data_IF_320903178908
#
_entry.id   IF_320903178908
#
_cell.length_a   1.000
_cell.length_b   1.000
_cell.length_c   1.000
_cell.angle_alpha   90.00
_cell.angle_beta   90.00
_cell.angle_gamma   90.00
#
_symmetry.space_group_name_H-M   'P 1'
#
loop_
_entity.id
_entity.type
_entity.pdbx_description
1 polymer ?
#
# COMPACT_ATOMS: atom_id res chain seq x y z
N UNK A 1 31.00 47.16 -32.30
CA UNK A 1 30.53 45.83 -32.91
C UNK A 1 29.25 45.23 -31.68
N UNK A 2 28.54 46.10 -31.05
CA UNK A 2 27.81 45.48 -29.85
C UNK A 2 26.33 46.07 -29.87
N UNK A 3 26.20 46.63 -31.44
CA UNK A 3 24.89 46.82 -32.30
C UNK A 3 24.21 45.93 -32.65
N UNK A 4 24.90 44.74 -33.34
CA UNK A 4 24.58 44.20 -34.40
C UNK A 4 23.71 42.55 -33.49
N UNK A 5 23.99 42.38 -31.99
CA UNK A 5 24.06 40.87 -31.52
C UNK A 5 22.37 41.26 -30.98
N UNK A 6 22.03 42.67 -30.46
CA UNK A 6 20.85 42.85 -29.93
C UNK A 6 19.73 42.70 -31.27
N UNK A 7 20.13 42.80 -32.04
CA UNK A 7 18.86 43.04 -33.60
C UNK A 7 18.46 41.55 -33.96
N UNK A 8 19.80 40.40 -33.62
CA UNK A 8 19.04 39.17 -33.74
C UNK A 8 18.26 38.26 -32.86
N UNK A 9 18.48 38.71 -31.56
CA UNK A 9 17.02 38.02 -30.95
C UNK A 9 15.74 38.81 -30.75
N UNK A 10 15.61 39.93 -31.30
CA UNK A 10 14.25 40.25 -31.12
C UNK A 10 13.81 39.81 -32.48
N UNK A 11 14.41 39.37 -33.65
CA UNK A 11 13.60 39.05 -34.66
C UNK A 11 12.98 37.73 -34.52
N UNK A 12 13.85 36.64 -33.92
CA UNK A 12 13.85 35.26 -33.50
C UNK A 12 12.34 35.27 -32.03
N UNK A 13 12.15 36.03 -31.43
CA UNK A 13 11.03 36.01 -30.75
C UNK A 13 9.84 36.35 -31.79
N UNK A 14 9.95 37.85 -32.11
CA UNK A 14 8.94 38.20 -33.43
C UNK A 14 8.62 36.71 -34.52
N UNK A 15 9.52 35.79 -34.63
CA UNK A 15 9.05 34.88 -35.99
C UNK A 15 8.76 34.04 -34.40
N UNK A 16 8.82 33.49 -33.38
CA UNK A 16 8.47 32.38 -32.86
C UNK A 16 6.57 32.99 -31.87
N UNK A 17 6.36 33.96 -32.42
CA UNK A 17 5.44 34.60 -31.68
C UNK A 17 4.12 34.81 -32.79
N UNK A 18 4.74 34.79 -34.04
CA UNK A 18 3.65 34.13 -35.21
C UNK A 18 3.72 33.17 -35.72
N UNK A 19 4.55 32.10 -35.83
CA UNK A 19 4.14 30.86 -36.04
C UNK A 19 3.57 30.33 -34.99
N UNK A 20 3.49 30.52 -33.70
CA UNK A 20 2.35 29.65 -32.61
C UNK A 20 1.17 30.52 -32.73
N UNK A 21 0.81 31.99 -33.25
CA UNK A 21 -0.47 32.00 -33.55
C UNK A 21 -1.13 31.39 -34.91
N UNK A 22 -0.29 31.32 -35.78
CA UNK A 22 -0.58 30.48 -37.15
C UNK A 22 -0.74 28.82 -36.56
N UNK A 23 0.18 28.33 -35.87
CA UNK A 23 -0.53 26.52 -35.10
C UNK A 23 -1.95 26.47 -34.47
N UNK A 24 -2.04 28.02 -33.49
CA UNK A 24 -3.53 28.00 -32.56
C UNK A 24 -4.89 27.78 -34.18
N UNK A 25 -4.54 28.94 -35.35
CA UNK A 25 -5.45 29.45 -36.28
C UNK A 25 -5.43 28.04 -36.79
N UNK A 26 -4.82 27.31 -37.24
CA UNK A 26 -4.19 25.52 -37.91
C UNK A 26 -5.19 24.83 -36.89
N UNK A 27 -4.75 24.96 -35.95
CA UNK A 27 -6.07 24.08 -34.79
C UNK A 27 -7.14 24.22 -34.51
N UNK A 28 -7.01 25.74 -34.74
CA UNK A 28 -9.08 26.04 -34.34
C UNK A 28 -10.01 26.34 -35.82
N UNK A 29 -9.01 26.21 -37.37
CA UNK A 29 -9.82 25.55 -38.48
C UNK A 29 -9.97 24.58 -38.62
N UNK A 30 -8.60 23.85 -38.00
CA UNK A 30 -9.38 22.28 -38.04
C UNK A 30 -10.20 21.48 -36.75
N UNK A 31 -10.30 21.89 -36.13
CA UNK A 31 -11.62 21.92 -34.96
C UNK A 31 -12.83 22.60 -35.39
N UNK A 32 -12.68 23.21 -36.38
CA UNK A 32 -13.97 23.87 -37.23
C UNK A 32 -14.51 22.96 -38.09
N UNK A 33 -13.64 22.52 -39.22
CA UNK A 33 -13.33 21.45 -40.16
C UNK A 33 -14.13 20.13 -39.75
N UNK A 34 -13.43 19.91 -38.10
CA UNK A 34 -14.38 18.37 -37.80
C UNK A 34 -15.62 18.67 -37.21
N UNK A 35 -16.03 19.70 -36.54
CA UNK A 35 -17.38 20.00 -36.39
C UNK A 35 -18.24 20.48 -37.72
N UNK A 36 -18.08 20.37 -38.73
CA UNK A 36 -18.56 20.63 -39.47
C UNK A 36 -18.74 19.47 -40.57
N UNK A 37 -18.17 18.25 -40.72
CA UNK A 37 -18.18 17.11 -41.23
C UNK A 37 -18.61 16.05 -40.98
N UNK A 38 -19.77 16.02 -40.20
CA UNK A 38 -20.85 15.22 -39.52
C UNK A 38 -22.47 15.53 -39.49
N UNK A 39 -22.91 16.35 -40.61
CA UNK A 39 -24.28 16.27 -41.00
C UNK A 39 -25.12 14.73 -41.25
N UNK A 40 -24.69 14.16 -40.83
CA UNK A 40 -25.73 12.86 -40.78
C UNK A 40 -26.72 12.95 -39.20
N UNK A 41 -28.04 13.34 -39.56
CA UNK A 41 -28.82 13.25 -38.87
C UNK A 41 -28.80 11.95 -37.88
N UNK A 42 -28.41 12.23 -36.45
CA UNK A 42 -28.67 11.17 -35.61
C UNK A 42 -29.71 11.00 -35.23
N UNK A 43 -30.81 10.35 -35.24
CA UNK A 43 -31.69 9.47 -34.86
C UNK A 43 -31.36 8.81 -33.75
N UNK A 44 -31.80 9.22 -32.18
CA UNK A 44 -30.92 8.30 -31.97
C UNK A 44 -31.87 6.59 -31.61
N UNK A 45 -31.46 5.93 -32.58
CA UNK A 45 -31.67 4.13 -32.90
C UNK A 45 -31.18 3.09 -32.07
N UNK A 46 -31.50 3.38 -30.90
CA UNK A 46 -30.67 2.03 -29.88
C UNK A 46 -31.79 1.10 -29.80
N UNK A 47 -31.62 -0.17 -30.02
CA UNK A 47 -32.42 -1.41 -29.94
C UNK A 47 -33.55 -1.83 -31.39
N UNK A 48 -32.36 -2.13 -32.10
CA UNK A 48 -32.47 -3.51 -33.03
C UNK A 48 -32.34 -4.87 -32.31
N UNK A 49 -33.18 -5.10 -31.43
CA UNK A 49 -32.96 -6.79 -31.27
C UNK A 49 -33.70 -7.72 -31.37
N UNK A 50 -33.38 -8.61 -32.33
CA UNK A 50 -34.22 -10.28 -33.02
C UNK A 50 -35.03 -10.49 -31.94
N UNK A 51 -36.31 -10.71 -32.26
CA UNK A 51 -37.34 -11.11 -31.28
C UNK A 51 -37.11 -12.77 -31.48
N UNK A 52 -35.99 -13.58 -30.92
CA UNK A 52 -35.69 -15.25 -30.61
C UNK A 52 -36.99 -15.02 -29.57
N UNK A 53 -38.34 -16.10 -30.24
CA UNK A 53 -39.10 -16.24 -29.65
C UNK A 53 -38.86 -17.38 -28.45
N UNK A 54 -39.53 -17.59 -27.22
CA UNK A 54 -38.70 -18.70 -26.64
C UNK A 54 -40.51 -18.66 -25.44
N UNK A 55 -40.90 -19.62 -25.97
CA UNK A 55 -42.50 -19.45 -24.89
C UNK A 55 -42.17 -20.31 -23.59
N UNK A 56 -42.57 -19.36 -23.03
CA UNK A 56 -42.96 -20.02 -21.28
C UNK A 56 -44.20 -19.34 -20.67
N UNK A 57 -44.94 -20.11 -20.56
CA UNK A 57 -46.31 -20.04 -19.65
C UNK A 57 -45.99 -19.97 -18.28
N UNK A 58 -46.12 -18.95 -17.47
CA UNK A 58 -46.95 -18.79 -16.14
C UNK A 58 -47.72 -17.92 -15.94
N UNK A 59 -49.25 -18.36 -15.40
CA UNK A 59 -50.16 -18.27 -14.91
C UNK A 59 -49.82 -17.54 -13.61
N UNK A 60 -50.29 -16.01 -13.49
CA UNK A 60 -50.43 -15.91 -12.07
C UNK A 60 -51.57 -14.66 -11.99
N UNK A 61 -53.06 -15.17 -11.52
CA UNK A 61 -53.77 -14.17 -11.17
C UNK A 61 -53.83 -13.65 -10.05
N UNK A 62 -53.65 -12.44 -10.01
CA UNK A 62 -53.74 -12.04 -8.65
C UNK A 62 -54.83 -10.50 -8.47
N UNK A 63 -56.14 -11.09 -8.08
CA UNK A 63 -56.88 -9.74 -7.80
C UNK A 63 -56.28 -9.16 -6.45
N UNK A 64 -55.79 -8.02 -6.52
CA UNK A 64 -55.85 -7.15 -5.19
C UNK A 64 -57.05 -5.94 -5.17
N UNK A 65 -57.90 -6.23 -4.64
CA UNK A 65 -59.13 -5.00 -3.89
C UNK A 65 -59.02 -4.02 -3.30
N UNK A 66 -58.73 -2.92 -3.08
CA UNK A 66 -59.15 -2.02 -2.58
C UNK A 66 -57.91 -0.54 -2.27
N UNK A 67 -59.31 0.73 -2.66
CA UNK A 67 -59.39 1.90 -1.96
C UNK A 67 -58.53 2.51 -1.77
N UNK A 68 -57.82 3.54 -2.69
CA UNK A 68 -57.65 5.00 -2.15
C UNK A 68 -58.30 5.94 -2.93
N UNK A 69 -59.28 6.41 -2.29
CA UNK A 69 -60.17 7.71 -2.93
C UNK A 69 -59.34 8.55 -3.43
N UNK A 70 -59.12 8.97 -4.72
CA UNK A 70 -58.46 10.15 -5.11
C UNK A 70 -59.76 10.51 -6.27
N UNK A 71 -60.86 11.21 -5.21
CA UNK A 71 -61.68 12.17 -6.72
C UNK A 71 -61.36 13.20 -6.69
N UNK A 72 -61.09 13.39 -8.23
CA UNK A 72 -60.31 14.18 -8.44
C UNK A 72 -60.24 14.51 -9.75
N UNK A 73 -61.55 14.66 -10.75
CA UNK A 73 -61.34 14.74 -12.31
C UNK A 73 -60.79 13.44 -13.06
N UNK A 74 -61.54 12.28 -13.13
CA UNK A 74 -60.75 12.23 -14.58
C UNK A 74 -61.88 12.11 -15.52
N UNK A 75 -61.78 13.55 -16.25
CA UNK A 75 -62.42 14.21 -16.87
C UNK A 75 -62.27 12.85 -18.05
N UNK A 76 -62.21 12.07 -18.17
CA UNK A 76 -62.34 11.45 -19.65
C UNK A 76 -63.06 12.52 -20.86
N UNK A 77 -62.27 12.97 -21.69
CA UNK A 77 -62.43 14.65 -22.28
C UNK A 77 -63.64 13.75 -23.21
N UNK A 78 -65.04 13.39 -22.68
CA UNK A 78 -65.98 13.30 -23.56
C UNK A 78 -66.83 14.73 -24.18
N UNK A 79 -66.27 15.36 -24.88
CA UNK A 79 -66.69 16.70 -25.50
C UNK A 79 -68.38 16.40 -25.97
N UNK A 80 -69.17 16.88 -24.84
CA UNK A 80 -70.52 16.23 -25.19
C UNK A 80 -71.11 17.81 -25.71
N UNK A 81 -70.70 17.68 -27.69
CA UNK A 81 -71.39 18.51 -27.98
C UNK A 81 -71.61 17.28 -29.60
N UNK A 82 -72.54 16.66 -29.99
CA UNK A 82 -73.19 15.67 -31.12
C UNK A 82 -73.45 14.76 -30.48
N UNK A 83 -73.74 14.45 -29.34
CA UNK A 83 -74.21 12.54 -28.97
C UNK A 83 -75.87 13.02 -29.63
N UNK A 84 -76.43 13.20 -30.86
CA UNK A 84 -77.61 12.76 -31.08
C UNK A 84 -77.63 11.26 -30.84
N UNK A 85 -78.45 10.80 -29.94
CA UNK A 85 -78.67 9.11 -29.43
C UNK A 85 -79.31 8.69 -30.69
N UNK A 86 -80.00 9.55 -31.56
CA UNK A 86 -80.57 9.05 -33.01
C UNK A 86 -79.52 8.68 -34.19
N UNK A 87 -78.30 9.76 -34.32
CA UNK A 87 -77.57 9.64 -34.95
C UNK A 87 -76.43 7.84 -34.79
N UNK A 88 -76.23 8.25 -33.26
CA UNK A 88 -75.34 6.48 -33.22
C UNK A 88 -76.31 5.61 -33.12
N UNK A 89 -77.43 5.74 -32.84
CA UNK A 89 -77.99 4.82 -33.20
C UNK A 89 -78.09 3.90 -34.79
N UNK A 90 -78.90 5.34 -35.58
CA UNK A 90 -78.43 5.12 -37.06
C UNK A 90 -76.94 4.26 -37.48
N UNK A 91 -75.52 5.08 -36.79
CA UNK A 91 -74.58 4.13 -37.36
C UNK A 91 -74.33 3.34 -36.93
N UNK A 92 -74.57 2.83 -35.64
CA UNK A 92 -74.82 0.91 -35.26
C UNK A 92 -75.83 0.27 -35.94
N UNK A 93 -76.53 0.62 -36.15
CA UNK A 93 -77.30 -0.29 -36.74
C UNK A 93 -77.29 0.03 -38.21
N UNK A 94 -76.10 1.05 -39.16
CA UNK A 94 -75.65 0.76 -40.27
C UNK A 94 -74.62 -0.40 -40.11
N UNK A 95 -73.34 -0.03 -39.08
CA UNK A 95 -72.66 -1.32 -38.47
C UNK A 95 -73.10 -2.87 -38.29
N UNK A 96 -74.10 -2.80 -37.90
CA UNK A 96 -74.82 -3.96 -37.63
C UNK A 96 -75.24 -4.37 -39.19
N UNK A 97 -75.47 -4.01 -40.04
CA UNK A 97 -75.85 -3.87 -41.41
C UNK A 97 -74.93 -4.16 -42.56
N UNK A 98 -73.57 -3.94 -42.19
CA UNK A 98 -72.26 -4.19 -42.51
C UNK A 98 -72.01 -5.92 -42.45
N UNK A 99 -72.34 -6.24 -40.60
CA UNK A 99 -71.88 -7.49 -40.49
C UNK A 99 -72.97 -8.15 -41.22
N UNK A 100 -73.90 -7.98 -41.48
CA UNK A 100 -75.31 -8.94 -42.24
C UNK A 100 -75.16 -9.43 -43.98
N UNK A 101 -75.52 -10.05 -43.97
CA UNK A 101 -75.62 -11.15 -45.43
C UNK A 101 -75.72 -10.23 -46.47
N UNK A 102 -76.05 -9.10 -46.76
CA UNK A 102 -76.73 -8.26 -47.99
C UNK A 102 -74.97 -7.15 -48.48
N UNK A 103 -74.93 -7.81 -49.37
CA UNK A 103 -73.63 -7.05 -50.12
C UNK A 103 -73.66 -5.97 -50.30
N UNK A 104 -75.12 -5.31 -50.99
CA UNK A 104 -75.17 -3.75 -51.56
C UNK A 104 -74.83 -2.98 -50.64
N UNK A 105 -75.82 -2.99 -49.37
CA UNK A 105 -75.51 -2.00 -47.91
C UNK A 105 -73.47 -2.13 -47.84
N UNK A 106 -73.20 -3.29 -47.58
CA UNK A 106 -71.49 -3.52 -47.54
C UNK A 106 -70.87 -2.37 -48.44
N UNK A 107 -70.94 -2.58 -49.99
CA UNK A 107 -70.28 -2.05 -50.66
C UNK A 107 -70.77 0.04 -51.24
N UNK A 108 -72.01 0.04 -50.62
CA UNK A 108 -72.66 1.50 -50.27
C UNK A 108 -71.71 2.20 -49.30
N UNK A 109 -71.74 1.62 -48.28
CA UNK A 109 -71.41 2.26 -47.04
C UNK A 109 -69.42 1.97 -47.28
N UNK A 110 -69.11 1.16 -47.71
CA UNK A 110 -67.68 0.98 -47.77
C UNK A 110 -67.19 2.49 -48.61
N UNK A 111 -68.31 2.92 -49.96
CA UNK A 111 -67.62 3.85 -50.86
C UNK A 111 -68.57 5.34 -50.08
N UNK A 112 -69.28 5.37 -49.05
CA UNK A 112 -69.30 6.41 -48.05
C UNK A 112 -68.35 6.95 -47.34
N UNK A 113 -67.39 5.43 -46.27
CA UNK A 113 -66.47 6.27 -45.57
C UNK A 113 -65.15 6.65 -46.58
N UNK A 114 -64.78 6.07 -47.60
CA UNK A 114 -64.00 6.22 -48.57
C UNK A 114 -63.97 7.68 -49.24
N UNK A 115 -65.17 8.12 -49.52
CA UNK A 115 -65.67 9.70 -50.32
C UNK A 115 -66.04 10.28 -49.45
N UNK A 116 -66.13 10.59 -48.57
CA UNK A 116 -66.58 11.84 -47.41
C UNK A 116 -65.99 13.04 -46.96
N UNK A 117 -64.59 12.32 -46.98
CA UNK A 117 -63.39 13.19 -47.11
C UNK A 117 -63.40 14.05 -48.38
N UNK A 118 -64.40 13.98 -49.68
CA UNK A 118 -63.98 14.62 -50.31
C UNK A 118 -64.89 14.94 -51.38
N UNK A 119 -66.51 14.75 -50.57
CA UNK A 119 -67.90 14.77 -51.27
C UNK A 119 -68.31 16.03 -50.99
N UNK A 120 -67.66 16.65 -50.20
CA UNK A 120 -67.64 18.45 -49.67
C UNK A 120 -67.31 19.04 -50.72
N UNK A 121 -66.39 18.61 -51.74
CA UNK A 121 -65.85 18.89 -52.76
C UNK A 121 -66.51 18.83 -53.64
N UNK A 122 -67.29 17.76 -54.34
CA UNK A 122 -67.60 17.49 -55.26
C UNK A 122 -69.20 16.89 -55.54
N UNK A 123 -69.93 17.42 -56.22
CA UNK A 123 -71.59 17.38 -56.31
C UNK A 123 -71.87 15.97 -57.14
N UNK A 124 -71.01 15.43 -58.20
CA UNK A 124 -70.95 14.27 -58.50
C UNK A 124 -70.45 13.67 -57.52
N UNK A 125 -69.84 13.06 -56.66
CA UNK A 125 -69.64 12.09 -55.47
C UNK A 125 -70.47 11.98 -54.65
N UNK A 126 -71.38 12.84 -54.35
CA UNK A 126 -72.52 13.00 -53.19
C UNK A 126 -73.84 12.53 -54.11
N UNK A 127 -73.90 12.92 -55.20
CA UNK A 127 -74.76 12.47 -56.24
C UNK A 127 -74.63 10.78 -56.34
N UNK A 128 -73.62 10.15 -56.78
CA UNK A 128 -73.20 8.83 -56.75
C UNK A 128 -73.57 8.11 -55.46
N UNK A 129 -73.13 8.93 -54.35
CA UNK A 129 -73.45 8.25 -53.48
C UNK A 129 -74.85 8.22 -52.80
N UNK A 130 -75.24 9.00 -53.01
CA UNK A 130 -76.90 8.74 -52.71
C UNK A 130 -77.40 7.68 -53.68
N UNK A 131 -77.26 7.77 -54.98
CA UNK A 131 -77.71 6.69 -55.55
C UNK A 131 -77.43 5.66 -55.57
N UNK A 132 -76.00 5.26 -54.83
CA UNK A 132 -75.79 3.57 -54.31
C UNK A 132 -76.58 3.37 -53.24
N UNK A 133 -76.81 4.52 -52.00
CA UNK A 133 -77.99 4.23 -51.14
C UNK A 133 -79.03 3.99 -51.39
N UNK A 134 -79.79 4.92 -52.33
CA UNK A 134 -81.05 4.27 -52.74
C UNK A 134 -81.20 3.53 -53.24
N UNK A 135 -80.79 2.98 -54.31
CA UNK A 135 -80.75 1.42 -54.61
C UNK A 135 -80.59 0.05 -53.87
N UNK A 136 -79.65 -0.03 -53.59
CA UNK A 136 -79.56 -0.27 -51.95
C UNK A 136 -81.22 -0.52 -51.24
N UNK A 137 -81.70 0.47 -50.67
CA UNK A 137 -82.66 0.92 -49.96
C UNK A 137 -84.16 0.08 -51.54
N UNK A 138 -84.18 0.46 -52.58
CA UNK A 138 -84.84 0.16 -53.00
C UNK A 138 -84.90 -1.58 -53.01
N UNK A 139 -84.06 -2.56 -53.35
CA UNK A 139 -83.51 -3.38 -53.23
C UNK A 139 -83.96 -4.02 -51.84
N UNK A 140 -83.52 -3.57 -50.82
CA UNK A 140 -84.19 -3.73 -49.47
C UNK A 140 -85.13 -3.95 -49.26
N UNK A 141 -86.69 -2.90 -49.78
CA UNK A 141 -87.68 -2.60 -49.80
C UNK A 141 -88.29 -3.59 -50.49
N UNK A 142 -87.88 -4.53 -51.25
CA UNK A 142 -88.63 -5.50 -52.06
C UNK A 142 -88.40 -4.69 -53.68
N UNK A 143 -88.37 -3.44 -53.71
CA UNK A 143 -88.70 -2.92 -54.90
C UNK A 143 -87.13 -3.48 -56.03
N UNK A 144 -87.63 -3.16 -56.95
CA UNK A 144 -86.44 -3.27 -58.85
C UNK A 144 -85.11 -2.03 -57.78
N UNK A 145 -84.38 -2.81 -58.78
CA UNK A 145 -83.52 -1.72 -58.51
C UNK A 145 -83.28 -0.85 -59.12
N UNK A 146 -82.48 0.28 -59.03
CA UNK A 146 -82.65 1.52 -60.10
C UNK A 146 -81.68 0.95 -61.19
N UNK A 147 -81.76 1.88 -62.31
CA UNK A 147 -81.42 1.84 -63.43
C UNK A 147 -79.89 1.89 -63.80
N UNK A 148 -79.09 0.90 -64.86
CA UNK A 148 -77.85 0.98 -64.51
C UNK A 148 -77.18 2.76 -64.86
N UNK A 149 -76.38 2.57 -63.94
CA UNK A 149 -75.80 4.27 -63.91
C UNK A 149 -74.15 3.98 -64.17
N UNK A 150 -73.36 4.56 -64.94
CA UNK A 150 -72.00 4.18 -65.21
C UNK A 150 -70.82 5.10 -64.16
N UNK A 151 -69.84 4.95 -64.22
CA UNK A 151 -69.18 5.85 -63.06
C UNK A 151 -68.47 6.70 -64.30
N UNK A 152 -68.72 6.79 -65.67
CA UNK A 152 -68.43 7.76 -66.38
C UNK A 152 -69.31 9.17 -66.98
N UNK A 153 -70.81 8.12 -66.79
CA UNK A 153 -71.45 9.21 -67.22
C UNK A 153 -72.05 10.30 -66.05
N UNK A 154 -72.65 11.20 -66.51
CA UNK A 154 -72.61 12.95 -65.56
C UNK A 154 -74.13 12.03 -64.57
N UNK A 155 -74.21 12.28 -63.05
CA UNK A 155 -75.23 11.76 -62.85
C UNK A 155 -76.80 12.51 -63.17
N UNK A 156 -76.63 13.56 -63.83
CA UNK A 156 -77.99 13.94 -64.51
C UNK A 156 -78.33 13.46 -65.66
N UNK A 157 -77.76 12.68 -66.17
CA UNK A 157 -78.11 11.28 -67.32
C UNK A 157 -78.58 10.88 -66.41
N UNK A 158 -78.27 10.14 -65.06
CA UNK A 158 -78.76 8.90 -64.73
C UNK A 158 -80.55 9.29 -64.06
N UNK A 159 -80.12 10.13 -63.43
CA UNK A 159 -81.38 10.90 -62.44
C UNK A 159 -82.79 10.88 -63.79
N UNK A 160 -82.70 11.35 -65.02
CA UNK A 160 -83.48 11.55 -66.28
C UNK A 160 -83.96 10.10 -66.06
N UNK A 161 -83.51 9.21 -66.25
CA UNK A 161 -84.05 7.97 -66.05
C UNK A 161 -84.61 7.02 -64.66
N UNK A 162 -84.82 8.17 -64.10
CA UNK A 162 -85.87 7.34 -63.23
C UNK A 162 -87.41 8.20 -62.91
N UNK A 163 -87.70 6.97 -62.50
CA UNK A 163 -89.67 7.12 -62.26
C UNK A 163 -89.75 8.48 -61.12
N UNK A 164 -90.91 8.77 -61.03
CA UNK A 164 -91.17 9.67 -59.65
C UNK A 164 -91.04 9.51 -58.47
N UNK A 165 -91.13 7.92 -58.41
CA UNK A 165 -91.02 7.63 -57.08
C UNK A 165 -89.58 6.82 -56.43
N UNK A 166 -88.90 6.42 -57.62
CA UNK A 166 -87.44 6.45 -57.42
C UNK A 166 -86.99 7.64 -57.35
N UNK A 167 -87.12 8.81 -57.96
CA UNK A 167 -86.74 10.31 -57.57
C UNK A 167 -86.34 10.69 -56.37
N UNK A 168 -87.18 10.37 -55.80
CA UNK A 168 -88.30 10.86 -54.52
C UNK A 168 -87.34 10.14 -53.68
N UNK A 169 -87.26 9.17 -53.72
CA UNK A 169 -86.10 7.85 -52.80
C UNK A 169 -84.73 8.44 -53.29
N UNK A 170 -84.10 8.72 -54.26
CA UNK A 170 -82.85 9.34 -54.33
C UNK A 170 -82.34 11.04 -53.50
N UNK A 171 -83.81 11.23 -53.64
CA UNK A 171 -83.64 12.99 -53.54
C UNK A 171 -83.76 12.91 -51.88
N UNK A 172 -84.10 12.22 -51.03
CA UNK A 172 -84.47 11.91 -49.25
C UNK A 172 -82.40 11.23 -49.02
N UNK A 173 -82.33 10.51 -50.09
CA UNK A 173 -80.56 10.19 -49.49
C UNK A 173 -79.70 11.44 -49.42
N UNK A 174 -79.83 11.80 -50.72
CA UNK A 174 -79.34 12.91 -51.89
C UNK A 174 -79.03 14.38 -50.13
N UNK A 175 -80.58 14.46 -49.87
CA UNK A 175 -80.32 15.44 -48.90
C UNK A 175 -79.42 15.11 -48.02
N UNK A 176 -79.61 14.35 -47.16
CA UNK A 176 -78.84 13.66 -46.07
C UNK A 176 -77.68 12.83 -45.99
N UNK A 177 -76.91 12.62 -47.19
CA UNK A 177 -75.38 12.34 -47.39
C UNK A 177 -74.57 13.20 -46.83
N UNK A 178 -74.66 14.78 -46.93
CA UNK A 178 -74.16 15.73 -46.05
C UNK A 178 -74.01 15.71 -44.52
N UNK A 179 -75.09 15.38 -44.11
CA UNK A 179 -75.24 15.33 -42.34
C UNK A 179 -74.93 13.61 -42.14
N UNK A 180 -74.89 12.65 -42.66
CA UNK A 180 -74.39 11.68 -42.73
C UNK A 180 -72.54 11.38 -42.72
N UNK A 181 -72.04 12.09 -43.99
CA UNK A 181 -70.86 12.37 -44.05
C UNK A 181 -69.77 12.97 -42.59
N UNK A 182 -70.71 13.96 -42.38
CA UNK A 182 -70.57 15.17 -40.97
C UNK A 182 -70.34 14.36 -39.68
N UNK A 183 -71.14 13.53 -39.74
CA UNK A 183 -71.50 12.73 -38.08
C UNK A 183 -70.11 11.81 -38.47
N UNK A 184 -70.04 10.91 -39.43
CA UNK A 184 -69.47 10.13 -39.98
C UNK A 184 -67.36 10.40 -39.34
N UNK A 185 -67.26 11.93 -39.95
CA UNK A 185 -66.35 12.60 -40.02
C UNK A 185 -65.64 13.19 -38.84
N UNK A 186 -66.70 13.36 -37.84
CA UNK A 186 -66.77 13.98 -36.83
C UNK A 186 -66.16 12.86 -35.88
N UNK A 187 -66.83 11.18 -35.99
CA UNK A 187 -66.58 10.32 -35.12
C UNK A 187 -65.29 9.85 -35.27
N UNK A 188 -65.13 9.84 -36.33
CA UNK A 188 -63.40 9.61 -37.12
C UNK A 188 -62.43 10.35 -36.03
N UNK A 189 -62.98 11.22 -36.21
CA UNK A 189 -61.70 12.72 -35.33
C UNK A 189 -61.58 12.80 -34.02
N UNK A 190 -63.45 12.35 -33.37
CA UNK A 190 -63.09 12.06 -32.13
C UNK A 190 -62.51 10.89 -31.38
N UNK A 191 -62.41 9.64 -32.07
CA UNK A 191 -61.76 8.27 -31.25
C UNK A 191 -60.33 8.94 -31.80
N UNK A 192 -59.74 9.54 -32.81
CA UNK A 192 -58.69 9.95 -33.26
C UNK A 192 -58.43 10.61 -31.88
N UNK A 193 -58.70 11.78 -31.52
CA UNK A 193 -57.89 12.56 -30.67
C UNK A 193 -58.19 11.94 -28.92
N UNK A 194 -59.13 11.00 -28.76
CA UNK A 194 -59.26 10.48 -27.71
C UNK A 194 -58.04 9.45 -27.67
N UNK A 195 -57.50 8.51 -28.77
CA UNK A 195 -56.38 7.78 -28.76
C UNK A 195 -55.32 8.69 -28.63
N UNK A 196 -55.21 9.75 -29.30
CA UNK A 196 -54.20 10.86 -28.78
C UNK A 196 -54.04 11.18 -27.25
N UNK A 197 -54.45 11.58 -27.10
CA UNK A 197 -54.80 12.38 -25.78
C UNK A 197 -54.96 11.44 -24.67
N UNK A 198 -55.28 9.63 -24.89
CA UNK A 198 -54.86 8.53 -24.08
C UNK A 198 -53.41 8.22 -23.95
N UNK A 199 -52.88 8.03 -25.00
CA UNK A 199 -51.07 7.85 -25.32
C UNK A 199 -51.03 9.19 -25.05
N UNK A 200 -50.58 10.76 -24.91
CA UNK A 200 -50.35 11.10 -24.54
C UNK A 200 -49.93 11.37 -23.03
N UNK A 201 -51.51 10.77 -22.17
CA UNK A 201 -51.76 10.71 -20.68
C UNK A 201 -50.86 9.73 -20.25
N UNK A 202 -50.83 8.65 -21.26
CA UNK A 202 -50.38 7.56 -20.57
C UNK A 202 -48.44 7.87 -20.70
N UNK A 203 -48.28 8.35 -21.86
CA UNK A 203 -46.71 8.85 -22.11
C UNK A 203 -46.38 9.99 -21.10
N UNK A 204 -47.08 10.65 -20.60
CA UNK A 204 -46.83 11.56 -19.52
C UNK A 204 -46.23 11.01 -18.35
N UNK A 205 -47.34 10.32 -17.67
CA UNK A 205 -47.44 9.38 -16.39
C UNK A 205 -46.25 8.82 -16.35
N UNK A 206 -45.95 7.56 -17.37
CA UNK A 206 -45.01 7.26 -17.63
C UNK A 206 -43.32 7.61 -17.22
N UNK A 207 -43.37 8.83 -17.92
CA UNK A 207 -42.39 10.11 -18.02
C UNK A 207 -41.78 10.08 -16.58
N UNK A 208 -43.40 10.52 -15.25
CA UNK A 208 -43.29 11.30 -14.20
C UNK A 208 -42.63 10.12 -13.39
N UNK A 209 -43.33 8.84 -13.61
CA UNK A 209 -42.80 7.77 -13.18
C UNK A 209 -41.37 7.73 -12.58
N UNK A 210 -40.33 7.65 -14.01
CA UNK A 210 -39.33 7.50 -14.68
C UNK A 210 -38.45 8.73 -13.92
N UNK A 211 -39.28 9.50 -13.96
CA UNK A 211 -38.11 11.09 -13.14
C UNK A 211 -38.15 10.83 -11.70
N UNK A 212 -39.26 10.16 -11.25
CA UNK A 212 -39.23 10.28 -9.55
C UNK A 212 -37.87 8.70 -9.27
N UNK A 213 -37.90 7.84 -10.25
CA UNK A 213 -37.37 6.77 -9.86
C UNK A 213 -35.60 7.31 -10.25
N UNK A 214 -35.41 8.53 -11.39
CA UNK A 214 -33.69 9.50 -11.03
C UNK A 214 -33.70 9.99 -10.07
N UNK A 215 -34.90 10.38 -9.41
CA UNK A 215 -34.65 11.24 -7.65
C UNK A 215 -34.36 10.55 -6.94
N UNK A 216 -34.87 9.05 -6.93
CA UNK A 216 -34.53 8.09 -5.87
C UNK A 216 -33.19 8.02 -6.15
N UNK A 217 -33.05 7.34 -7.45
CA UNK A 217 -31.23 7.06 -7.68
C UNK A 217 -30.30 7.82 -7.79
N UNK A 218 -31.11 9.21 -7.67
CA UNK A 218 -29.96 10.54 -7.51
C UNK A 218 -29.73 11.25 -5.63
N UNK A 219 -30.49 10.39 -5.31
CA UNK A 219 -30.69 10.82 -3.48
C UNK A 219 -29.77 9.58 -2.97
N UNK A 220 -29.79 8.28 -3.64
CA UNK A 220 -28.88 7.28 -3.28
C UNK A 220 -27.44 7.69 -3.41
N UNK A 221 -27.71 7.77 -5.01
CA UNK A 221 -25.93 8.18 -5.51
C UNK A 221 -25.50 9.41 -4.70
N UNK A 222 -26.17 10.63 -4.41
CA UNK A 222 -25.76 12.14 -3.18
C UNK A 222 -25.72 11.42 -1.91
N UNK A 223 -26.47 10.02 -0.90
CA UNK A 223 -25.69 9.49 -0.19
C UNK A 223 -24.47 8.91 -0.03
N UNK A 224 -24.23 7.67 -1.23
CA UNK A 224 -23.15 6.87 -0.89
C UNK A 224 -22.19 7.82 -1.59
N UNK A 225 -22.34 9.03 -2.38
CA UNK A 225 -20.69 9.85 -2.74
C UNK A 225 -20.66 10.32 -1.26
N UNK A 226 -21.72 10.67 -0.38
CA UNK A 226 -21.16 11.54 1.49
C UNK A 226 -20.34 10.47 2.15
N UNK A 227 -20.92 8.96 2.17
CA UNK A 227 -20.03 7.72 2.73
C UNK A 227 -18.36 7.51 2.02
N UNK A 228 -19.06 8.06 0.63
CA UNK A 228 -16.95 7.55 0.08
C UNK A 228 -16.03 9.04 0.40
N UNK A 229 -16.87 10.37 0.88
CA UNK A 229 -16.19 11.64 1.26
C UNK A 229 -15.87 11.00 2.49
N UNK A 230 -16.20 10.84 3.39
CA UNK A 230 -15.83 10.46 4.57
C UNK A 230 -14.71 9.06 4.56
N UNK A 231 -14.65 8.24 4.15
CA UNK A 231 -13.94 7.16 3.78
C UNK A 231 -12.50 7.54 3.69
N UNK A 232 -12.31 8.68 2.42
CA UNK A 232 -11.53 9.39 1.45
C UNK A 232 -10.63 10.07 3.06
N UNK A 233 -11.51 10.94 3.61
CA UNK A 233 -11.03 11.41 4.88
C UNK A 233 -10.36 10.67 6.23
N UNK A 234 -10.60 9.81 6.32
CA UNK A 234 -10.08 8.72 7.07
C UNK A 234 -9.27 7.86 6.47
N UNK A 235 -9.17 7.76 5.67
CA UNK A 235 -7.76 7.37 4.88
C UNK A 235 -6.62 8.57 4.68
N UNK A 236 -7.28 9.66 4.67
CA UNK A 236 -6.36 10.49 4.25
C UNK A 236 -5.67 10.75 5.71
N UNK A 237 -6.36 10.87 7.17
CA UNK A 237 -5.68 11.06 8.32
C UNK A 237 -5.24 9.43 8.89
N UNK A 238 -5.38 8.21 8.31
CA UNK A 238 -4.28 6.73 8.68
C UNK A 238 -3.14 7.34 7.87
N UNK A 239 -3.06 8.00 6.13
CA UNK A 239 -1.95 8.05 5.66
C UNK A 239 -1.22 9.31 6.59
N UNK A 240 -1.74 10.65 6.94
CA UNK A 240 -1.19 11.10 7.81
C UNK A 240 -0.25 10.81 8.80
N UNK A 241 -0.89 9.66 9.51
CA UNK A 241 -0.42 9.08 10.81
C UNK A 241 0.49 8.26 10.35
N UNK A 242 0.82 7.09 8.97
CA UNK A 242 1.58 6.76 8.83
C UNK A 242 3.29 7.56 8.45
N UNK A 243 2.96 9.03 7.51
CA UNK A 243 4.32 9.56 7.51
C UNK A 243 4.57 10.22 8.64
N UNK A 244 3.64 10.29 9.58
CA UNK A 244 4.50 11.00 10.85
C UNK A 244 4.99 10.12 11.56
N UNK A 245 4.60 8.71 11.27
CA UNK A 245 5.36 7.70 12.18
C UNK A 245 6.57 7.25 11.55
N UNK A 246 6.64 7.16 10.07
CA UNK A 246 7.56 6.92 8.97
C UNK A 246 9.07 8.29 9.40
N UNK A 247 8.55 9.45 9.53
CA UNK A 247 9.25 10.47 9.97
C UNK A 247 9.95 10.55 11.52
N UNK A 248 9.29 9.83 12.57
CA UNK A 248 9.35 9.47 13.76
C UNK A 248 10.81 8.13 13.47
N UNK A 249 10.57 7.31 13.07
CA UNK A 249 11.08 6.04 12.53
C UNK A 249 12.75 6.96 11.97
N UNK A 250 12.81 7.56 10.82
CA UNK A 250 13.91 8.07 9.88
C UNK A 250 14.87 8.51 11.32
N UNK A 251 13.65 9.90 12.40
CA UNK A 251 14.18 10.59 13.44
C UNK A 251 15.45 9.12 14.08
N UNK A 252 14.81 8.32 14.66
CA UNK A 252 15.27 7.03 15.58
C UNK A 252 16.08 6.64 15.11
N UNK A 253 16.22 6.19 13.40
CA UNK A 253 17.48 5.79 12.96
C UNK A 253 18.79 6.53 12.57
N UNK A 254 18.44 7.91 12.30
CA UNK A 254 19.63 8.92 12.26
C UNK A 254 20.22 8.56 13.93
N UNK A 255 19.46 8.35 14.74
CA UNK A 255 20.43 8.57 16.56
C UNK A 255 21.07 6.58 16.26
N UNK A 256 20.72 5.85 15.64
CA UNK A 256 21.34 4.59 15.60
C UNK A 256 22.57 4.94 14.88
N UNK A 257 22.34 5.47 13.49
CA UNK A 257 23.46 5.53 12.88
C UNK A 257 24.53 6.39 13.69
N UNK A 258 24.11 7.62 14.78
CA UNK A 258 25.42 8.29 15.24
C UNK A 258 25.81 7.32 16.29
N UNK A 259 25.16 6.36 16.94
CA UNK A 259 25.88 5.88 18.09
C UNK A 259 26.64 4.63 17.35
N UNK A 260 26.01 3.84 16.14
CA UNK A 260 26.95 2.76 15.47
C UNK A 260 28.14 3.58 14.88
N UNK A 261 28.25 4.69 14.39
CA UNK A 261 29.57 5.42 13.95
C UNK A 261 30.48 5.59 15.16
N UNK A 262 30.00 5.76 16.69
CA UNK A 262 30.68 6.40 17.84
C UNK A 262 31.09 5.09 18.60
N UNK A 263 30.19 3.43 18.10
CA UNK A 263 30.73 2.07 18.65
C UNK A 263 31.88 2.06 17.97
N UNK A 264 31.81 1.92 16.36
CA UNK A 264 32.87 1.82 15.59
C UNK A 264 34.29 2.47 15.87
N UNK A 265 34.18 3.54 15.91
CA UNK A 265 35.50 4.45 16.40
C UNK A 265 36.22 4.05 17.79
N UNK A 266 34.84 3.51 19.09
CA UNK A 266 35.65 3.22 19.86
C UNK A 266 36.11 1.42 19.72
N UNK A 267 35.68 0.51 18.57
CA UNK A 267 36.17 -0.27 18.46
C UNK A 267 37.70 -0.09 17.76
N UNK A 268 37.50 0.43 16.90
CA UNK A 268 39.05 0.95 16.49
C UNK A 268 40.25 1.44 17.93
N UNK A 269 39.63 2.32 18.40
CA UNK A 269 40.28 2.69 19.55
C UNK A 269 40.93 1.17 20.86
N UNK A 270 39.94 0.50 20.83
CA UNK A 270 40.25 -1.01 21.70
C UNK A 270 40.89 -1.78 20.67
N UNK A 271 40.85 -2.10 19.15
CA UNK A 271 42.10 -2.40 18.37
C UNK A 271 43.27 -2.17 18.69
N UNK A 272 43.41 -0.51 18.51
CA UNK A 272 45.07 0.12 18.58
C UNK A 272 45.21 -0.28 19.64
N UNK A 273 44.82 -0.20 21.52
CA UNK A 273 45.24 -0.51 22.89
C UNK A 273 45.65 -1.92 22.41
N UNK A 274 45.00 -2.91 21.35
CA UNK A 274 45.32 -3.99 21.90
C UNK A 274 46.95 -4.35 21.59
N UNK A 275 47.03 -3.59 20.36
CA UNK A 275 48.32 -4.03 19.52
C UNK A 275 49.82 -3.02 20.50
N UNK A 276 49.03 -1.92 20.89
CA UNK A 276 50.21 -1.48 21.84
C UNK A 276 50.31 -2.13 22.77
N UNK A 277 49.37 -2.95 23.43
CA UNK A 277 49.72 -4.14 24.91
C UNK A 277 50.32 -5.12 24.14
N UNK A 278 50.14 -5.98 23.63
CA UNK A 278 51.28 -7.17 22.87
C UNK A 278 52.29 -6.59 22.47
N UNK A 279 52.43 -5.47 21.95
CA UNK A 279 54.06 -5.07 21.74
C UNK A 279 54.63 -4.44 23.15
N UNK A 280 53.92 -4.37 24.28
CA UNK A 280 54.85 -3.82 25.37
C UNK A 280 54.75 -5.25 26.13
N UNK A 281 53.59 -6.35 25.87
CA UNK A 281 54.25 -7.42 26.61
C UNK A 281 55.30 -7.83 25.81
N UNK A 282 55.85 -8.07 24.73
CA UNK A 282 56.59 -8.45 23.58
C UNK A 282 58.05 -7.63 24.51
N UNK A 283 58.00 -6.55 24.75
CA UNK A 283 59.33 -5.42 25.19
C UNK A 283 59.74 -6.33 26.34
N UNK A 284 58.51 -6.23 27.25
CA UNK A 284 58.42 -6.89 28.47
C UNK A 284 59.03 -7.76 28.85
N UNK A 285 58.80 -9.43 27.95
CA UNK A 285 59.48 -10.44 27.81
C UNK A 285 60.77 -10.52 27.64
N UNK A 286 61.22 -9.82 26.62
CA UNK A 286 62.53 -9.45 26.46
C UNK A 286 63.56 -9.00 27.09
N UNK A 287 62.72 -7.74 27.99
CA UNK A 287 63.47 -7.70 28.87
C UNK A 287 63.85 -8.50 30.01
N UNK A 288 63.06 -8.94 30.03
CA UNK A 288 62.58 -10.17 31.63
C UNK A 288 63.92 -11.08 30.97
N UNK A 289 63.73 -11.95 29.79
CA UNK A 289 64.28 -12.32 29.47
C UNK A 289 66.01 -12.19 29.52
N UNK A 290 66.44 -11.28 29.26
CA UNK A 290 67.33 -10.24 29.49
C UNK A 290 68.40 -10.07 30.92
N UNK A 291 66.91 -9.69 31.64
CA UNK A 291 67.24 -9.54 33.19
C UNK A 291 67.76 -10.92 33.77
N UNK A 292 66.89 -12.30 33.48
CA UNK A 292 67.24 -13.38 33.83
C UNK A 292 68.41 -13.90 33.82
N UNK A 293 68.87 -13.42 32.23
CA UNK A 293 69.90 -13.85 31.67
C UNK A 293 71.32 -13.37 32.38
N UNK A 294 71.18 -12.16 32.92
CA UNK A 294 72.00 -11.30 33.83
C UNK A 294 72.30 -11.88 35.31
N UNK A 295 71.32 -11.95 35.79
CA UNK A 295 71.10 -13.15 36.72
C UNK A 295 71.67 -14.07 37.11
N UNK A 296 71.57 -15.10 35.51
CA UNK A 296 71.78 -16.45 35.62
C UNK A 296 73.93 -15.96 35.79
N UNK A 297 74.22 -15.26 34.71
CA UNK A 297 75.75 -15.09 34.81
C UNK A 297 75.99 -14.73 35.87
N UNK A 298 75.68 -13.47 36.82
CA UNK A 298 75.86 -13.11 38.05
C UNK A 298 76.38 -14.17 38.84
N UNK A 299 75.24 -15.00 39.22
CA UNK A 299 75.14 -16.51 40.04
C UNK A 299 76.22 -17.19 39.42
N UNK A 300 76.62 -17.91 38.27
CA UNK A 300 77.63 -18.04 37.72
C UNK A 300 78.75 -17.79 38.34
N UNK A 301 79.26 -16.60 37.69
CA UNK A 301 80.41 -15.97 38.65
C UNK A 301 80.81 -16.08 40.07
N UNK A 302 79.39 -15.87 40.91
CA UNK A 302 79.08 -15.83 42.28
C UNK A 302 80.06 -17.12 42.82
N UNK A 303 78.96 -18.37 42.23
CA UNK A 303 79.41 -19.66 42.32
C UNK A 303 80.94 -20.01 42.22
N UNK A 304 81.44 -19.60 40.94
CA UNK A 304 83.13 -19.89 40.86
C UNK A 304 83.86 -18.85 41.61
N UNK A 305 83.53 -17.60 42.32
CA UNK A 305 84.59 -17.05 43.30
C UNK A 305 84.08 -17.87 44.45
N UNK A 306 83.19 -18.19 44.94
CA UNK A 306 82.88 -19.48 46.30
C UNK A 306 83.74 -20.69 46.08
N UNK A 307 84.30 -21.60 44.77
CA UNK A 307 84.17 -22.66 44.85
C UNK A 307 86.00 -21.94 44.45
N UNK A 308 86.42 -21.01 44.60
CA UNK A 308 87.60 -20.23 44.55
C UNK A 308 88.67 -20.18 46.32
N UNK A 309 87.42 -19.47 46.92
CA UNK A 309 87.02 -19.32 48.01
C UNK A 309 87.20 -20.14 49.00
N UNK A 310 86.60 -21.57 49.02
CA UNK A 310 86.83 -22.80 49.20
C UNK A 310 87.60 -23.77 49.31
N UNK A 311 88.18 -23.46 47.62
CA UNK A 311 89.91 -24.05 47.66
C UNK A 311 90.71 -23.63 48.62
N UNK A 312 90.61 -21.71 48.98
CA UNK A 312 91.58 -21.07 49.70
C UNK A 312 91.40 -21.62 50.86
N UNK A 313 90.60 -21.61 51.71
CA UNK A 313 90.06 -21.98 52.74
C UNK A 313 90.82 -23.12 53.17
N UNK A 314 90.58 -24.45 52.30
CA UNK A 314 90.92 -25.96 52.48
C UNK A 314 92.91 -25.89 52.44
N UNK A 315 93.19 -24.93 51.44
CA UNK A 315 94.63 -24.25 51.57
C UNK A 315 95.16 -23.62 52.85
N UNK A 316 94.19 -23.12 53.50
CA UNK A 316 94.95 -22.61 54.62
C UNK A 316 94.57 -22.88 55.87
N UNK A 317 93.40 -24.17 56.06
CA UNK A 317 93.22 -25.33 56.88
C UNK A 317 94.63 -26.41 56.71
N UNK A 318 94.59 -26.54 55.56
CA UNK A 318 96.52 -27.41 55.66
C UNK A 318 97.63 -26.50 56.02
N UNK A 319 97.81 -25.19 56.00
CA UNK A 319 98.82 -24.56 56.41
C UNK A 319 98.89 -24.84 58.23
N UNK A 320 97.27 -24.25 58.45
CA UNK A 320 96.78 -24.35 59.83
C UNK A 320 97.60 -25.88 60.54
N UNK A 321 96.74 -26.94 60.11
CA UNK A 321 97.30 -27.44 60.36
C UNK A 321 98.56 -28.19 60.44
N UNK A 322 99.47 -27.91 59.25
CA UNK A 322 100.76 -28.23 59.09
C UNK A 322 101.84 -27.28 60.31
N UNK A 323 101.24 -25.93 60.57
CA UNK A 323 102.05 -25.06 61.49
C UNK A 323 101.38 -25.60 62.69
N UNK A 324 100.65 -26.84 62.90
CA UNK A 324 100.03 -26.88 64.45
C UNK A 324 100.50 -28.24 64.71
N UNK A 325 100.98 -28.99 63.98
CA UNK A 325 102.02 -30.41 63.96
C UNK A 325 103.47 -29.65 64.22
N UNK A 326 104.37 -28.47 63.72
CA UNK A 326 105.38 -28.32 63.62
C UNK A 326 105.87 -27.63 65.06
N UNK A 327 104.21 -26.50 65.25
CA UNK A 327 104.80 -26.23 66.99
C UNK A 327 104.42 -27.27 67.88
N UNK A 328 103.59 -28.13 67.49
CA UNK A 328 103.76 -29.56 68.52
C UNK A 328 104.86 -30.55 68.79
N UNK A 329 105.68 -30.73 67.45
CA UNK A 329 106.97 -30.99 67.62
C UNK A 329 108.13 -30.23 68.65
N UNK A 330 107.42 -28.64 68.12
CA UNK A 330 108.81 -27.64 68.89
C UNK A 330 108.42 -27.83 70.27
N UNK A 331 107.19 -27.62 70.45
CA UNK A 331 106.58 -28.22 72.26
C UNK A 331 107.07 -29.35 72.51
N UNK A 332 106.85 -30.72 72.55
CA UNK A 332 107.72 -31.51 72.98
C UNK A 332 109.01 -31.57 72.87
N UNK A 333 109.86 -30.91 71.45
CA UNK A 333 111.36 -31.03 72.03
C UNK A 333 111.65 -29.87 73.03
N UNK A 334 110.75 -28.65 73.65
CA UNK A 334 111.06 -27.65 74.22
C UNK A 334 111.15 -28.83 75.99
N UNK A 335 110.22 -29.46 75.55
CA UNK A 335 109.38 -30.46 76.70
C UNK A 335 111.08 -31.22 77.25
N UNK A 336 111.20 -31.71 76.57
CA UNK A 336 112.01 -32.97 76.34
C UNK A 336 113.43 -31.90 76.98
N UNK A 337 113.98 -30.70 76.57
CA UNK A 337 115.22 -30.00 77.25
C UNK A 337 114.69 -29.11 78.64
N UNK A 338 113.45 -29.08 78.61
CA UNK A 338 113.26 -29.21 80.10
C UNK A 338 112.88 -29.98 80.98
N UNK A 339 113.03 -31.29 80.84
CA UNK A 339 112.49 -32.34 80.88
C UNK A 339 114.64 -32.58 81.85
N UNK A 340 115.64 -32.42 80.67
CA UNK A 340 116.55 -33.32 80.67
C UNK A 340 117.58 -32.01 81.86
N UNK A 341 117.10 -30.50 81.87
CA UNK A 341 117.20 -29.84 83.07
C UNK A 341 116.60 -30.26 84.08
N UNK A 342 115.65 -30.31 84.51
CA UNK A 342 115.20 -30.95 85.66
C UNK A 342 115.66 -31.96 86.22
N UNK A 343 116.13 -32.94 85.31
CA UNK A 343 117.45 -33.94 85.62
C UNK A 343 118.69 -33.47 86.24
N UNK A 344 119.32 -32.75 85.78
CA UNK A 344 120.53 -32.23 85.86
C UNK A 344 120.93 -30.93 87.22
N UNK A 345 119.30 -30.59 87.03
CA UNK A 345 119.33 -29.79 88.57
C UNK A 345 119.33 -30.98 89.82
N UNK A 346 118.38 -32.10 89.52
CA UNK A 346 118.66 -33.33 90.45
C UNK A 346 119.60 -33.35 91.06
N UNK A 347 120.84 -34.00 89.65
CA UNK A 347 121.97 -34.05 89.72
C UNK A 347 122.84 -33.38 90.91
N UNK A 348 122.80 -32.18 90.72
CA UNK A 348 123.26 -31.31 91.16
C UNK A 348 123.35 -30.81 92.62
N UNK A 349 121.55 -31.01 92.56
CA UNK A 349 121.62 -30.83 94.62
C UNK A 349 121.83 -31.90 95.06
N UNK A 350 122.17 -33.09 94.48
CA UNK A 350 122.66 -34.17 95.15
C UNK A 350 124.63 -33.93 95.49
N UNK A 351 124.97 -33.70 94.75
CA UNK A 351 126.35 -33.38 94.79
C UNK A 351 126.47 -31.90 95.64
N UNK A 352 125.36 -31.29 96.23
CA UNK A 352 126.07 -29.84 96.73
C UNK A 352 125.43 -30.74 98.31
N UNK A 353 124.70 -31.68 98.30
CA UNK A 353 124.27 -32.47 99.53
C UNK A 353 125.44 -32.95 100.23
N UNK A 354 126.15 -33.83 99.41
CA UNK A 354 127.53 -34.41 98.92
C UNK A 354 128.71 -33.75 99.96
N UNK A 355 128.23 -32.27 99.24
CA UNK A 355 129.53 -31.32 99.14
C UNK A 355 129.72 -31.00 101.16
N UNK A 356 128.52 -30.80 101.53
CA UNK A 356 128.04 -30.33 102.83
C UNK A 356 128.16 -31.18 103.99
N UNK A 357 128.31 -32.50 103.63
CA UNK A 357 128.46 -34.16 104.84
C UNK A 357 129.62 -33.42 104.83
N UNK A 358 130.87 -33.73 103.71
CA UNK A 358 131.88 -34.01 103.97
C UNK A 358 132.87 -32.68 105.08
N UNK A 359 132.32 -31.88 104.67
CA UNK A 359 132.71 -30.25 105.59
C UNK A 359 132.16 -30.65 106.55
N UNK A 360 131.37 -31.03 107.09
CA UNK A 360 131.11 -31.78 108.61
C UNK A 360 132.03 -32.43 109.50
N UNK A 361 131.95 -33.70 108.41
CA UNK A 361 133.22 -34.50 109.18
C UNK A 361 134.38 -33.96 108.91
N UNK A 362 135.24 -33.10 108.36
CA UNK A 362 136.24 -32.54 108.43
C UNK A 362 136.70 -31.23 109.38
N UNK A 363 135.01 -30.67 109.91
CA UNK A 363 134.92 -29.91 111.23
C UNK A 363 135.40 -30.74 112.73
N UNK A 364 135.02 -31.79 112.74
CA UNK A 364 134.84 -32.60 113.78
C UNK A 364 136.11 -33.46 113.82
N UNK A 365 136.75 -33.59 113.28
CA UNK A 365 138.37 -33.97 113.38
C UNK A 365 139.17 -33.00 113.81
N UNK A 366 138.96 -31.81 113.17
CA UNK A 366 140.03 -30.60 113.78
C UNK A 366 139.15 -30.05 115.41
N UNK A 367 138.51 -30.75 115.58
CA UNK A 367 137.60 -30.46 117.49
C UNK A 367 138.61 -30.94 118.33
N UNK A 368 138.68 -32.77 117.70
CA UNK A 368 139.83 -33.30 118.17
C UNK A 368 140.96 -33.67 118.02
N UNK A 369 141.77 -32.60 117.45
CA UNK A 369 142.86 -32.42 117.23
C UNK A 369 142.93 -31.39 118.18
N UNK A 370 142.47 -30.22 118.73
CA UNK A 370 142.17 -29.51 119.41
C UNK A 370 142.15 -29.64 120.91
N UNK A 371 141.27 -30.66 121.12
CA UNK A 371 141.51 -31.45 122.27
C UNK A 371 142.25 -32.72 122.95
N UNK A 372 143.30 -33.00 121.65
CA UNK A 372 144.51 -33.38 122.15
C UNK A 372 145.73 -32.65 122.48
N UNK A 373 145.49 -31.34 121.35
CA UNK A 373 146.60 -30.80 121.80
C UNK A 373 146.84 -29.65 123.57
N UNK A 374 145.30 -29.64 123.53
CA UNK A 374 144.97 -29.03 125.41
C UNK A 374 145.67 -29.87 126.34
N UNK A 375 145.52 -31.25 126.18
CA UNK A 375 145.30 -32.39 127.47
C UNK A 375 147.08 -32.80 127.41
N UNK A 376 147.95 -32.43 126.69
CA UNK A 376 149.07 -32.39 126.48
C UNK A 376 150.28 -31.78 127.00
N UNK A 377 149.41 -30.40 126.91
CA UNK A 377 150.03 -29.21 127.93
C UNK A 377 150.11 -29.24 129.16
N UNK A 378 149.07 -30.12 129.98
CA UNK A 378 148.78 -29.76 131.30
C UNK A 378 149.69 -31.10 132.19
N UNK A 379 150.73 -31.84 131.32
CA UNK A 379 151.35 -32.87 132.10
C UNK A 379 152.94 -32.10 131.98
N UNK A 380 153.36 -31.22 132.03
CA UNK A 380 155.11 -30.70 131.61
C UNK A 380 155.21 -29.18 133.22
N UNK A 381 153.94 -29.70 133.83
CA UNK A 381 154.64 -28.64 135.42
C UNK A 381 154.31 -28.60 136.78
#
# INVERSE_FOLDING_TARGET
MILIFANAGSISQSMKQEMGNHICVYFLLIFLTILSTKGHSFSWGWFSYSSHRSSSSSSSSHRYSKNTDMNGLVAEFSTEALDDPKAVELLENARMKLGGSNPCWFYAYKNLFSSCSEIFAAEEKRSRLAWLLSDCFQRDSGRGPFPSCNVESSMVDCLRNLDNDEHKTYLEFYLETNSICYQLQSKAFKLQVESLVNDLKNSALSTEEKLETIEEKSDTLLHTSNEIQESITSINEQTQKVGENLRNMISELSVVMKHTKELNEQARGISSTQVELLEGQGLMKEKMEESIARVEASYSHLRQEIDVLQKKATEVEKEVTGLGEALSSKLQNLQGKADDIADMTGVSIEKQQQLLASQSEALQGLQSLTDFQSKALQESR
#
